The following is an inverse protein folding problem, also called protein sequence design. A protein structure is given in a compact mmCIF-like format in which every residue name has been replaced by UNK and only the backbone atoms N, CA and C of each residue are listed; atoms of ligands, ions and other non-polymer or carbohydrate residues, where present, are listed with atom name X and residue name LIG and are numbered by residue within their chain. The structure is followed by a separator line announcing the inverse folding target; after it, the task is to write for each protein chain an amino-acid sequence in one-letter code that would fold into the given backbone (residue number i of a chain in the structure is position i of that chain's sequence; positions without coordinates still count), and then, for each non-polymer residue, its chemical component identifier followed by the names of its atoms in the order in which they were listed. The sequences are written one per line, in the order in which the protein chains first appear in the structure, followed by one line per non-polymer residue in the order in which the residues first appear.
data_IF_186890769782
#
_entry.id   IF_186890769782
#
_cell.length_a   1.000
_cell.length_b   1.000
_cell.length_c   1.000
_cell.angle_alpha   90.00
_cell.angle_beta   90.00
_cell.angle_gamma   90.00
#
_symmetry.space_group_name_H-M   'P 1'
#
loop_
_entity.id
_entity.type
_entity.pdbx_description
1 polymer ?
#
# COMPACT_ATOMS: atom_id res chain seq x y z
N UNK A 1 10.60 30.28 -73.33
CA UNK A 1 11.66 29.26 -72.64
C UNK A 1 11.88 28.98 -71.45
N UNK A 2 11.22 28.33 -71.22
CA UNK A 2 11.98 27.24 -69.41
C UNK A 2 12.53 28.19 -68.31
N UNK A 3 12.15 27.79 -67.14
CA UNK A 3 11.64 26.88 -66.54
C UNK A 3 11.15 27.09 -64.85
N UNK A 4 10.40 26.10 -64.37
CA UNK A 4 9.54 25.84 -63.40
C UNK A 4 10.82 25.55 -61.89
N UNK A 5 10.32 26.39 -60.96
CA UNK A 5 10.31 25.51 -59.59
C UNK A 5 10.16 26.56 -58.26
N UNK A 6 9.06 26.43 -57.83
CA UNK A 6 8.52 25.82 -56.27
C UNK A 6 9.23 25.70 -55.19
N UNK A 7 8.32 25.96 -54.21
CA UNK A 7 8.42 25.93 -53.03
C UNK A 7 9.84 25.37 -51.82
N UNK A 8 10.46 25.93 -51.14
CA UNK A 8 9.59 25.08 -49.70
C UNK A 8 10.34 26.12 -48.25
N UNK A 9 8.98 26.58 -47.96
CA UNK A 9 9.12 26.95 -46.12
C UNK A 9 10.01 25.99 -45.98
N UNK A 10 11.25 26.54 -44.34
CA UNK A 10 11.68 26.17 -43.29
C UNK A 10 10.60 25.42 -42.59
N UNK A 11 10.62 24.09 -42.21
CA UNK A 11 10.09 23.67 -41.18
C UNK A 11 10.66 23.88 -40.29
N UNK A 12 9.64 24.70 -39.13
CA UNK A 12 9.57 25.18 -37.78
C UNK A 12 10.35 23.68 -37.11
N UNK A 13 11.29 24.09 -36.02
CA UNK A 13 11.93 22.73 -35.69
C UNK A 13 10.47 22.04 -34.43
N UNK A 14 10.28 21.09 -35.12
CA UNK A 14 9.75 20.47 -33.88
C UNK A 14 10.91 19.46 -32.96
N UNK A 15 10.58 19.86 -31.74
CA UNK A 15 11.41 19.95 -30.63
C UNK A 15 11.12 18.66 -30.17
N UNK A 16 12.71 17.77 -30.17
CA UNK A 16 12.74 16.17 -29.82
C UNK A 16 11.95 15.92 -28.80
N UNK A 17 10.99 16.22 -28.44
CA UNK A 17 10.20 16.06 -27.33
C UNK A 17 9.42 14.62 -27.55
N UNK A 18 9.16 14.74 -28.65
CA UNK A 18 8.38 13.03 -29.00
C UNK A 18 9.30 12.16 -29.47
N UNK A 19 10.50 11.98 -29.23
CA UNK A 19 11.54 11.09 -29.86
C UNK A 19 11.80 10.68 -27.95
N UNK A 20 12.04 11.67 -27.38
CA UNK A 20 12.83 11.41 -26.07
C UNK A 20 11.74 10.71 -24.79
N UNK A 21 10.43 11.19 -25.43
CA UNK A 21 9.22 10.32 -24.36
C UNK A 21 9.06 8.88 -24.86
N UNK A 22 9.23 9.23 -26.12
CA UNK A 22 9.35 7.34 -26.80
C UNK A 22 10.43 6.60 -26.42
N UNK A 23 11.53 7.19 -26.17
CA UNK A 23 12.38 6.07 -25.40
C UNK A 23 12.15 5.99 -23.75
N UNK A 24 11.67 7.12 -23.41
CA UNK A 24 11.31 6.14 -21.98
C UNK A 24 10.26 5.53 -21.54
N UNK A 25 9.12 5.87 -22.56
CA UNK A 25 8.24 4.81 -23.26
C UNK A 25 8.48 3.45 -22.88
N UNK A 26 9.71 3.19 -24.28
CA UNK A 26 10.19 1.74 -24.77
C UNK A 26 11.15 1.28 -23.54
N UNK A 27 11.82 1.99 -22.13
CA UNK A 27 12.77 1.43 -21.04
C UNK A 27 11.57 0.82 -20.22
N UNK A 28 10.10 1.94 -20.14
CA UNK A 28 9.35 1.27 -18.94
C UNK A 28 8.31 0.35 -19.73
N UNK A 29 8.29 -0.21 -20.48
CA UNK A 29 7.39 -1.02 -21.28
C UNK A 29 7.81 -1.82 -21.45
N UNK A 30 9.34 -2.39 -21.72
CA UNK A 30 10.56 -3.22 -21.36
C UNK A 30 10.74 -3.62 -20.07
N UNK A 31 10.55 -3.14 -19.29
CA UNK A 31 10.51 -3.56 -17.72
C UNK A 31 9.47 -3.75 -17.13
N UNK A 32 7.99 -3.39 -17.89
CA UNK A 32 6.66 -4.17 -17.84
C UNK A 32 6.74 -5.32 -18.12
N UNK A 33 7.07 -5.70 -19.78
CA UNK A 33 7.19 -6.70 -20.77
C UNK A 33 8.11 -7.60 -19.50
N UNK A 34 9.06 -7.45 -19.08
CA UNK A 34 9.79 -8.56 -18.42
C UNK A 34 8.77 -8.97 -16.62
N UNK A 35 8.47 -8.42 -15.97
CA UNK A 35 7.92 -8.60 -14.98
C UNK A 35 6.50 -9.39 -15.44
N UNK A 36 5.69 -9.03 -16.52
CA UNK A 36 4.36 -9.82 -17.12
C UNK A 36 4.89 -10.99 -17.90
N UNK A 37 6.04 -10.71 -18.33
CA UNK A 37 6.62 -12.67 -18.73
C UNK A 37 7.14 -13.35 -17.81
N UNK A 38 7.93 -13.08 -16.45
CA UNK A 38 9.04 -13.70 -15.60
C UNK A 38 7.22 -14.54 -15.26
N UNK A 39 8.26 -15.92 -14.79
CA UNK A 39 7.24 -17.36 -14.01
C UNK A 39 7.27 -16.92 -12.46
N UNK A 40 8.36 -15.96 -12.40
CA UNK A 40 8.80 -15.83 -10.57
C UNK A 40 9.32 -14.43 -10.67
N UNK A 41 9.70 -13.66 -9.51
CA UNK A 41 10.45 -12.41 -9.10
C UNK A 41 11.05 -12.69 -7.42
N UNK A 42 12.29 -12.48 -7.39
CA UNK A 42 12.44 -12.69 -5.93
C UNK A 42 13.25 -11.25 -5.62
N UNK A 43 13.25 -10.46 -4.66
CA UNK A 43 13.44 -9.18 -4.48
C UNK A 43 13.73 -8.60 -3.14
N UNK A 44 14.69 -8.77 -2.55
CA UNK A 44 14.83 -7.58 -1.35
C UNK A 44 14.43 -5.94 -1.38
N UNK A 45 13.67 -5.84 -0.94
CA UNK A 45 13.56 -4.06 -1.03
C UNK A 45 13.19 -3.63 0.35
N UNK A 46 14.84 -2.74 0.07
CA UNK A 46 14.35 -1.38 1.36
C UNK A 46 14.19 -0.45 0.78
N UNK A 47 13.16 -0.23 1.81
CA UNK A 47 12.17 1.23 1.66
C UNK A 47 12.36 2.42 2.52
N UNK A 48 13.49 3.68 2.55
CA UNK A 48 13.61 4.55 3.29
C UNK A 48 12.94 5.56 2.72
N UNK A 49 11.97 6.01 4.06
CA UNK A 49 11.09 7.56 4.17
C UNK A 49 11.73 8.69 4.38
N UNK A 50 11.53 9.95 3.55
CA UNK A 50 12.44 10.53 4.00
C UNK A 50 11.73 11.74 5.08
N UNK A 51 12.59 11.56 6.20
CA UNK A 51 12.88 12.13 7.84
C UNK A 51 11.40 10.75 8.71
N UNK A 52 11.60 9.58 8.04
CA UNK A 52 11.14 8.56 8.43
C UNK A 52 12.26 7.23 8.76
N UNK A 53 11.37 6.21 8.92
CA UNK A 53 12.46 4.51 9.40
C UNK A 53 12.59 4.17 7.74
N UNK A 54 13.60 3.18 8.27
CA UNK A 54 13.48 2.59 7.00
C UNK A 54 12.93 0.95 7.77
N UNK A 55 12.78 0.39 6.66
CA UNK A 55 12.18 -1.04 6.49
C UNK A 55 12.26 -2.00 5.08
N UNK A 56 12.34 -3.23 5.72
CA UNK A 56 13.60 -3.91 4.58
C UNK A 56 11.80 -5.05 4.20
N UNK A 57 11.77 -5.42 3.16
CA UNK A 57 10.76 -6.40 2.45
C UNK A 57 11.60 -7.27 2.01
N UNK A 58 11.57 -8.74 2.18
CA UNK A 58 11.75 -10.03 1.39
C UNK A 58 10.86 -10.61 0.34
N UNK A 59 10.37 -10.00 -1.17
CA UNK A 59 9.55 -10.58 -1.73
C UNK A 59 9.64 -11.53 -2.93
N UNK A 60 9.03 -12.71 -2.64
CA UNK A 60 8.97 -13.55 -3.78
C UNK A 60 7.59 -13.31 -4.28
N UNK A 61 7.61 -13.97 -5.66
CA UNK A 61 5.80 -13.82 -6.52
C UNK A 61 6.42 -15.02 -7.26
N UNK A 62 5.21 -15.80 -7.90
CA UNK A 62 5.66 -16.67 -8.47
C UNK A 62 4.04 -16.83 -9.49
N UNK A 63 3.81 -17.35 -10.54
CA UNK A 63 2.77 -17.48 -11.29
C UNK A 63 1.91 -19.06 -11.11
N UNK A 64 0.53 -18.62 -10.90
CA UNK A 64 -0.02 -17.99 -10.93
C UNK A 64 -0.41 -17.80 -9.17
N UNK A 65 -0.73 -16.78 -8.74
CA UNK A 65 -1.24 -16.43 -7.58
C UNK A 65 -0.35 -16.29 -6.35
N UNK A 66 0.78 -16.47 -6.69
CA UNK A 66 1.66 -17.33 -5.32
C UNK A 66 2.41 -16.47 -4.95
N UNK A 67 2.70 -15.87 -3.53
CA UNK A 67 3.29 -14.46 -2.79
C UNK A 67 3.56 -15.12 -1.64
N UNK A 68 4.92 -14.48 -1.41
CA UNK A 68 5.50 -14.66 0.01
C UNK A 68 6.03 -13.14 0.04
N UNK A 69 5.82 -12.75 1.06
CA UNK A 69 6.31 -11.01 1.63
C UNK A 69 6.65 -11.17 3.30
N UNK A 70 7.97 -11.33 3.51
CA UNK A 70 8.79 -11.12 4.56
C UNK A 70 9.17 -9.94 5.04
N UNK A 71 8.76 -9.64 6.18
CA UNK A 71 8.88 -8.07 6.81
C UNK A 71 9.82 -8.23 8.34
N UNK A 72 9.81 -7.48 9.69
CA UNK A 72 10.40 -7.72 10.84
C UNK A 72 9.35 -8.52 11.32
N UNK A 73 8.43 -7.44 11.35
CA UNK A 73 7.21 -8.08 11.79
C UNK A 73 5.79 -9.44 11.36
N UNK A 74 6.28 -9.39 9.86
CA UNK A 74 5.25 -10.28 9.51
C UNK A 74 5.91 -11.24 8.23
N UNK A 75 5.26 -12.64 8.47
CA UNK A 75 5.66 -13.63 6.94
C UNK A 75 4.53 -13.49 6.68
N UNK A 76 3.62 -13.21 5.45
CA UNK A 76 2.62 -13.56 4.42
C UNK A 76 2.79 -14.37 3.80
N UNK A 77 2.32 -15.40 3.23
CA UNK A 77 2.52 -16.62 2.62
C UNK A 77 1.01 -16.78 1.73
N UNK A 78 0.90 -16.46 0.57
CA UNK A 78 -0.02 -16.87 -0.25
C UNK A 78 0.16 -18.21 -0.71
N UNK A 79 -0.17 -19.17 -1.35
CA UNK A 79 0.11 -20.91 -1.45
C UNK A 79 -0.81 -20.56 -2.82
N UNK A 80 -1.82 -19.97 -3.29
CA UNK A 80 -2.41 -20.24 -4.51
C UNK A 80 -4.03 -20.50 -3.83
N UNK A 81 -4.38 -21.05 -2.88
CA UNK A 81 -5.61 -21.46 -2.04
C UNK A 81 -5.95 -20.79 -0.41
N UNK A 82 -4.45 -20.29 0.25
CA UNK A 82 -5.31 -19.76 1.37
C UNK A 82 -3.48 -18.19 1.58
N UNK A 83 -4.06 -17.80 2.45
CA UNK A 83 -3.52 -16.63 2.71
C UNK A 83 -2.84 -16.59 3.84
N UNK A 84 -1.64 -16.99 4.31
CA UNK A 84 -1.46 -17.46 5.74
C UNK A 84 -0.74 -15.69 6.30
N UNK A 85 -0.75 -15.50 7.75
CA UNK A 85 0.06 -14.40 8.10
C UNK A 85 0.09 -14.69 9.40
N UNK A 86 1.90 -14.56 9.35
CA UNK A 86 2.14 -14.87 10.59
C UNK A 86 2.71 -13.69 11.49
N UNK A 87 2.42 -13.32 12.37
CA UNK A 87 2.79 -11.86 13.33
C UNK A 87 4.25 -12.39 14.30
N UNK A 88 5.13 -12.10 14.02
CA UNK A 88 6.71 -12.71 14.34
C UNK A 88 6.85 -12.40 15.85
N UNK A 89 6.31 -11.14 16.39
CA UNK A 89 6.14 -10.73 17.80
C UNK A 89 5.73 -11.26 18.78
N UNK A 90 4.33 -12.07 18.16
CA UNK A 90 2.93 -12.99 18.57
C UNK A 90 3.30 -14.42 18.85
N UNK A 91 4.00 -14.92 18.27
CA UNK A 91 4.37 -16.05 17.91
C UNK A 91 2.96 -16.88 17.35
N UNK A 92 2.17 -16.08 16.50
CA UNK A 92 0.57 -16.60 16.00
C UNK A 92 0.43 -16.48 14.82
N UNK A 93 -0.32 -17.44 14.38
CA UNK A 93 -0.23 -17.06 12.85
C UNK A 93 -2.16 -17.19 12.75
N UNK A 94 -2.91 -16.81 11.52
CA UNK A 94 -4.20 -16.88 10.97
C UNK A 94 -3.61 -17.38 9.43
N UNK A 95 -4.89 -17.93 8.97
CA UNK A 95 -4.99 -18.43 7.41
C UNK A 95 -6.48 -18.15 7.41
N UNK A 96 -6.40 -17.52 5.87
CA UNK A 96 -8.05 -17.17 4.98
C UNK A 96 -7.96 -17.81 3.87
N UNK A 97 -9.31 -17.85 3.45
CA UNK A 97 -9.29 -18.18 1.93
C UNK A 97 -8.47 -16.89 0.72
N UNK A 98 -7.49 -17.20 0.28
CA UNK A 98 -7.05 -16.63 -0.86
C UNK A 98 -8.01 -16.04 -2.44
N UNK A 99 -7.87 -15.10 -2.34
CA UNK A 99 -8.71 -14.30 -3.43
C UNK A 99 -8.16 -13.61 -4.29
N UNK A 100 -8.46 -13.10 -5.76
CA UNK A 100 -8.20 -12.00 -6.85
C UNK A 100 -7.88 -10.23 -6.08
N UNK A 101 -8.71 -10.49 -4.83
CA UNK A 101 -8.91 -9.23 -4.20
C UNK A 101 -7.97 -9.03 -2.70
N UNK A 102 -7.77 -10.58 -1.91
CA UNK A 102 -6.52 -10.57 -1.19
C UNK A 102 -5.47 -10.56 -1.44
N UNK A 103 -4.92 -10.76 -2.88
CA UNK A 103 -3.73 -10.74 -3.13
C UNK A 103 -2.81 -9.18 -3.74
N UNK A 104 -4.38 -8.70 -4.25
CA UNK A 104 -4.22 -7.05 -4.72
C UNK A 104 -3.56 -6.41 -3.51
N UNK A 105 -4.83 -6.68 -2.13
CA UNK A 105 -4.72 -5.72 -0.87
C UNK A 105 -3.19 -6.14 -0.19
N UNK A 106 -2.57 -7.39 -0.91
CA UNK A 106 -1.51 -7.31 0.17
C UNK A 106 -0.33 -6.57 -0.09
N UNK A 107 -0.47 -6.77 -2.18
CA UNK A 107 0.23 -5.37 -2.81
C UNK A 107 -0.09 -3.88 -2.95
N UNK A 108 -1.14 -3.87 -2.39
CA UNK A 108 -1.63 -2.64 -2.41
C UNK A 108 -0.80 -1.17 -1.27
N UNK A 109 -0.07 -1.45 -0.36
CA UNK A 109 0.95 -0.35 -0.07
C UNK A 109 1.92 0.07 -0.80
N UNK A 110 2.06 1.62 -0.96
CA UNK A 110 2.65 2.16 -2.30
C UNK A 110 4.01 1.49 -2.41
N UNK A 111 4.53 1.07 -1.28
CA UNK A 111 5.45 0.67 -1.50
C UNK A 111 6.22 -0.83 -2.33
N UNK A 112 4.83 -1.40 -2.20
CA UNK A 112 4.27 -3.00 -3.21
C UNK A 112 3.75 -2.79 -4.27
N UNK A 113 3.01 -1.72 -4.61
CA UNK A 113 2.12 -1.71 -5.64
C UNK A 113 3.39 -1.79 -6.70
N UNK A 114 4.51 -1.24 -6.90
CA UNK A 114 5.05 -1.69 -8.12
C UNK A 114 5.59 -3.15 -8.57
N UNK A 115 5.01 -3.93 -7.70
CA UNK A 115 4.68 -5.27 -7.87
C UNK A 115 3.61 -5.91 -8.60
N UNK A 116 2.68 -5.15 -8.37
CA UNK A 116 1.03 -5.45 -8.75
C UNK A 116 0.89 -5.73 -10.35
N UNK A 117 1.65 -5.64 -10.62
CA UNK A 117 1.86 -5.81 -12.75
C UNK A 117 2.29 -7.19 -13.03
N UNK A 118 2.89 -7.77 -11.90
CA UNK A 118 3.45 -9.34 -12.01
C UNK A 118 2.12 -10.36 -12.09
N UNK A 119 1.01 -10.12 -11.65
CA UNK A 119 -0.37 -10.54 -11.12
C UNK A 119 -1.21 -10.20 -12.21
N UNK A 120 -1.26 -8.41 -12.65
CA UNK A 120 -2.18 -8.38 -13.21
C UNK A 120 -1.85 -7.17 -14.47
N UNK A 121 -1.90 -7.08 -15.30
CA UNK A 121 -1.51 -5.91 -16.74
C UNK A 121 -2.67 -4.63 -16.44
N UNK A 122 -3.52 -4.51 -15.29
CA UNK A 122 -4.21 -3.36 -15.04
C UNK A 122 -3.80 -2.62 -14.07
N UNK A 123 -2.68 -3.09 -13.26
CA UNK A 123 -1.92 -2.41 -12.12
C UNK A 123 -1.46 -1.07 -12.86
N UNK A 124 -1.20 -0.59 -14.17
CA UNK A 124 -0.55 0.38 -14.54
C UNK A 124 -1.09 0.92 -15.30
N UNK A 125 -2.72 0.67 -14.77
CA UNK A 125 -3.84 1.97 -15.97
C UNK A 125 -4.11 3.05 -15.46
N UNK A 126 -3.57 3.38 -14.38
CA UNK A 126 -3.50 4.75 -14.22
C UNK A 126 -2.35 5.61 -14.38
N UNK A 127 -1.26 5.04 -15.06
CA UNK A 127 0.05 5.96 -15.44
C UNK A 127 -0.33 7.32 -16.42
N UNK A 128 -0.37 8.15 -16.01
CA UNK A 128 -0.78 9.16 -17.05
C UNK A 128 0.45 9.74 -17.44
N UNK A 129 1.25 9.37 -17.63
CA UNK A 129 2.53 10.22 -18.25
C UNK A 129 3.76 9.64 -17.93
N UNK A 130 4.49 9.37 -18.99
CA UNK A 130 6.11 8.67 -19.09
C UNK A 130 6.94 9.97 -19.51
N UNK A 131 8.18 10.19 -18.91
CA UNK A 131 9.31 10.83 -19.28
C UNK A 131 10.51 10.28 -19.08
N UNK A 132 11.16 10.76 -19.96
CA UNK A 132 13.10 10.68 -19.82
C UNK A 132 13.91 11.54 -19.11
N UNK A 133 14.35 10.35 -18.06
CA UNK A 133 14.77 11.73 -16.54
C UNK A 133 16.31 11.74 -16.93
N UNK A 134 16.24 11.71 -18.05
CA UNK A 134 17.84 11.72 -19.12
C UNK A 134 18.77 10.10 -18.45
N UNK A 135 20.04 10.37 -17.61
CA UNK A 135 21.27 9.32 -17.01
C UNK A 135 21.66 9.90 -15.65
N UNK A 136 21.75 9.47 -14.47
CA UNK A 136 21.59 9.72 -13.59
C UNK A 136 23.26 8.18 -13.22
N UNK A 137 24.67 8.60 -12.52
CA UNK A 137 25.53 7.60 -11.92
C UNK A 137 25.29 7.74 -10.23
N UNK A 138 25.01 6.21 -10.30
CA UNK A 138 24.76 6.04 -8.38
C UNK A 138 25.94 4.74 -8.37
N UNK A 139 26.63 5.61 -7.09
CA UNK A 139 27.78 4.37 -6.71
C UNK A 139 28.08 4.23 -7.66
N UNK A 140 28.70 4.62 -8.63
CA UNK A 140 30.05 4.60 -9.96
C UNK A 140 29.34 3.65 -11.11
N UNK A 141 27.84 3.41 -11.08
CA UNK A 141 26.47 2.73 -11.89
C UNK A 141 26.19 3.86 -12.69
N UNK A 142 25.94 3.82 -14.65
CA UNK A 142 24.83 4.61 -14.70
C UNK A 142 23.61 3.86 -14.69
N UNK A 143 22.59 4.86 -14.36
CA UNK A 143 21.25 4.44 -14.42
C UNK A 143 20.69 5.26 -15.60
N UNK A 144 19.54 4.96 -16.54
CA UNK A 144 18.43 5.25 -16.99
C UNK A 144 17.63 6.07 -16.18
N UNK A 145 17.42 6.95 -16.28
CA UNK A 145 16.00 7.98 -15.17
C UNK A 145 14.79 7.52 -15.64
N UNK A 146 13.63 7.30 -15.66
CA UNK A 146 12.39 7.30 -16.05
C UNK A 146 11.49 7.70 -15.17
N UNK A 147 10.90 8.81 -15.52
CA UNK A 147 9.71 9.79 -14.60
C UNK A 147 8.67 9.12 -14.71
N UNK A 148 7.55 9.18 -13.99
CA UNK A 148 6.38 8.43 -14.29
C UNK A 148 5.30 9.13 -13.61
N UNK A 149 4.12 10.08 -14.20
CA UNK A 149 3.10 10.54 -13.20
C UNK A 149 1.99 9.33 -13.24
N UNK A 150 2.19 8.77 -11.69
CA UNK A 150 0.71 7.15 -11.28
C UNK A 150 -0.55 8.06 -11.32
N UNK A 151 -0.81 9.07 -11.30
CA UNK A 151 -2.51 9.91 -11.46
C UNK A 151 -2.22 11.02 -12.81
N UNK A 152 -3.69 11.66 -12.79
CA UNK A 152 -3.78 12.44 -13.89
C UNK A 152 -3.22 13.83 -13.77
N UNK A 153 -3.56 14.28 -11.74
CA UNK A 153 -3.42 15.26 -11.21
C UNK A 153 -1.96 15.63 -11.15
N UNK A 154 -1.14 14.82 -11.02
CA UNK A 154 0.59 15.06 -10.81
C UNK A 154 0.93 14.77 -9.19
N UNK A 155 -0.33 13.96 -8.58
CA UNK A 155 0.15 13.66 -7.17
C UNK A 155 1.11 12.90 -6.95
N UNK A 156 1.29 11.65 -7.97
CA UNK A 156 2.04 10.51 -7.68
C UNK A 156 3.09 10.99 -8.25
N UNK A 157 4.43 10.80 -8.17
CA UNK A 157 5.50 10.77 -9.12
C UNK A 157 6.40 9.89 -8.62
N UNK A 158 7.33 9.03 -9.69
CA UNK A 158 7.69 8.23 -9.52
C UNK A 158 8.94 8.54 -10.64
N UNK A 159 10.46 8.03 -9.94
CA UNK A 159 11.09 8.13 -10.94
C UNK A 159 12.35 6.84 -10.75
N UNK A 160 12.13 6.14 -11.78
CA UNK A 160 13.17 4.44 -11.81
C UNK A 160 14.16 4.60 -12.58
N UNK A 161 14.84 4.50 -11.49
CA UNK A 161 16.71 3.93 -12.18
C UNK A 161 16.60 2.59 -12.83
N UNK A 162 16.82 2.78 -13.72
CA UNK A 162 16.67 1.28 -14.68
C UNK A 162 18.75 1.50 -14.37
N UNK A 163 19.51 0.61 -14.11
CA UNK A 163 20.59 0.08 -14.48
C UNK A 163 20.60 -0.55 -15.65
N UNK A 164 22.05 0.77 -16.10
CA UNK A 164 22.67 -0.05 -17.53
C UNK A 164 23.23 -1.26 -17.82
N UNK A 165 23.60 -1.82 -16.29
CA UNK A 165 24.05 -3.18 -16.46
C UNK A 165 23.00 -4.30 -16.63
N UNK A 166 21.54 -4.01 -15.79
CA UNK A 166 21.13 -5.33 -15.61
C UNK A 166 19.50 -4.96 -16.49
N UNK A 167 19.52 -3.94 -16.66
CA UNK A 167 18.52 -3.71 -17.49
C UNK A 167 17.28 -3.16 -16.58
N UNK A 168 17.21 -3.73 -15.27
CA UNK A 168 16.20 -3.63 -14.34
C UNK A 168 16.23 -2.55 -13.30
N UNK A 169 15.02 -1.83 -13.21
CA UNK A 169 14.91 -0.97 -11.91
C UNK A 169 15.37 -1.65 -10.52
N UNK A 170 16.31 -0.97 -10.19
CA UNK A 170 17.14 -0.99 -8.75
C UNK A 170 16.90 -0.21 -7.87
N UNK A 171 16.66 1.17 -8.36
CA UNK A 171 15.85 1.78 -7.34
C UNK A 171 14.74 2.73 -8.03
N UNK A 172 13.79 3.40 -7.37
CA UNK A 172 12.81 3.95 -7.52
C UNK A 172 12.49 5.08 -6.54
N UNK A 173 12.91 6.11 -6.91
CA UNK A 173 12.25 7.36 -5.78
C UNK A 173 10.60 8.09 -6.20
N UNK A 174 9.63 7.91 -5.03
CA UNK A 174 8.43 7.87 -5.04
C UNK A 174 8.06 9.61 -4.32
N UNK A 175 7.50 10.46 -4.83
CA UNK A 175 6.42 11.63 -4.33
C UNK A 175 5.27 10.96 -4.32
N UNK A 176 4.75 11.52 -3.23
CA UNK A 176 3.53 11.43 -3.02
C UNK A 176 2.61 12.54 -2.32
N UNK A 177 2.12 13.60 -3.21
CA UNK A 177 1.62 14.72 -3.05
C UNK A 177 0.32 14.63 -1.96
N UNK A 178 -0.02 15.17 -0.92
CA UNK A 178 -1.41 15.21 -0.30
C UNK A 178 -1.87 16.93 -0.20
N UNK A 179 -3.00 16.89 0.15
CA UNK A 179 -3.28 18.45 0.50
C UNK A 179 -2.40 19.63 0.94
N UNK A 180 -1.77 18.83 2.49
CA UNK A 180 -0.95 19.18 3.48
C UNK A 180 0.55 18.88 3.30
N UNK A 181 0.52 17.92 2.58
CA UNK A 181 2.51 17.12 3.12
C UNK A 181 2.82 16.91 1.75
N UNK A 182 3.93 16.31 1.55
CA UNK A 182 4.88 15.59 0.71
C UNK A 182 5.26 13.99 1.29
N UNK A 183 5.08 13.20 0.70
CA UNK A 183 5.95 12.00 1.18
C UNK A 183 7.28 11.70 0.37
N UNK A 184 8.14 11.13 0.39
CA UNK A 184 8.92 11.16 -0.05
C UNK A 184 9.87 10.04 0.29
N UNK A 185 9.86 8.57 -0.70
CA UNK A 185 10.05 7.56 -0.24
C UNK A 185 11.38 7.02 -1.27
N UNK A 186 12.05 6.61 -0.86
CA UNK A 186 13.41 5.47 -1.57
C UNK A 186 13.41 4.09 -1.53
N UNK A 187 12.84 3.50 -2.67
CA UNK A 187 12.86 1.66 -2.92
C UNK A 187 14.03 1.73 -3.42
N UNK A 188 15.01 0.34 -2.60
CA UNK A 188 15.90 0.12 -3.56
C UNK A 188 16.23 -1.50 -3.50
N UNK A 189 16.57 -1.84 -4.24
CA UNK A 189 16.42 -3.67 -4.47
C UNK A 189 18.05 -4.33 -4.77
N UNK A 190 18.45 -4.82 -4.05
CA UNK A 190 19.71 -5.33 -3.64
C UNK A 190 19.94 -7.23 -4.51
N UNK A 191 18.77 -7.73 -4.91
CA UNK A 191 18.59 -8.95 -5.18
C UNK A 191 17.58 -9.08 -5.65
N UNK A 192 17.13 -8.11 -7.11
CA UNK A 192 16.13 -8.44 -8.18
C UNK A 192 16.24 -9.74 -9.00
N UNK A 193 15.45 -10.55 -9.08
CA UNK A 193 15.74 -11.64 -10.08
C UNK A 193 14.47 -11.96 -10.90
N UNK A 194 14.42 -12.10 -11.99
CA UNK A 194 13.16 -11.99 -12.74
C UNK A 194 12.98 -13.87 -13.11
N UNK A 195 13.37 -15.06 -12.47
CA UNK A 195 13.81 -16.07 -12.46
C UNK A 195 12.65 -16.95 -12.14
N UNK A 196 12.67 -18.41 -12.25
CA UNK A 196 11.60 -19.01 -11.89
C UNK A 196 11.94 -19.47 -10.01
N UNK A 197 10.95 -18.98 -9.42
CA UNK A 197 11.15 -19.70 -8.03
C UNK A 197 10.65 -21.04 -7.60
N UNK A 198 11.13 -21.85 -6.33
CA UNK A 198 10.09 -22.84 -6.95
C UNK A 198 9.19 -22.90 -5.97
N UNK A 199 8.14 -23.46 -5.99
CA UNK A 199 7.11 -23.77 -5.41
C UNK A 199 6.74 -24.23 -3.85
N UNK A 200 8.05 -24.86 -3.27
CA UNK A 200 8.08 -25.35 -2.03
C UNK A 200 8.37 -24.04 -0.85
N UNK A 201 8.63 -22.87 -1.75
CA UNK A 201 9.23 -21.89 -0.91
C UNK A 201 7.84 -20.73 -0.03
N UNK A 202 6.78 -21.29 -0.89
CA UNK A 202 5.28 -20.88 -0.76
C UNK A 202 4.68 -21.71 -0.24
N UNK A 203 5.31 -22.93 0.95
CA UNK A 203 5.09 -23.34 1.91
C UNK A 203 4.99 -22.38 2.79
N UNK A 204 3.95 -22.83 3.63
CA UNK A 204 3.73 -22.03 5.19
C UNK A 204 4.16 -23.20 6.04
N UNK A 205 5.12 -23.10 7.14
CA UNK A 205 5.78 -24.21 7.88
C UNK A 205 5.60 -23.37 9.21
N UNK A 206 4.54 -23.77 10.29
CA UNK A 206 4.06 -23.25 11.48
C UNK A 206 5.57 -23.18 11.72
N UNK A 207 5.74 -21.97 12.80
CA UNK A 207 6.88 -21.92 13.45
C UNK A 207 6.92 -22.69 15.16
N UNK A 208 7.91 -23.07 15.59
CA UNK A 208 8.08 -23.63 16.84
C UNK A 208 6.99 -22.87 17.68
N UNK A 209 6.33 -23.51 18.56
CA UNK A 209 5.53 -23.02 19.65
C UNK A 209 4.83 -21.97 19.33
N UNK A 210 4.28 -21.88 17.72
CA UNK A 210 3.42 -20.97 16.85
C UNK A 210 1.77 -21.23 17.46
N UNK A 211 1.15 -20.24 17.82
CA UNK A 211 -0.43 -20.39 18.48
C UNK A 211 -1.17 -20.20 16.62
N UNK A 212 -1.99 -21.31 16.26
CA UNK A 212 -3.12 -21.18 15.19
C UNK A 212 -4.32 -20.53 16.17
N UNK A 213 -4.51 -19.20 15.78
CA UNK A 213 -5.96 -18.23 16.36
C UNK A 213 -6.34 -18.05 14.63
N UNK A 214 -7.90 -17.68 15.18
CA UNK A 214 -8.83 -17.09 14.70
C UNK A 214 -8.51 -15.82 14.51
N UNK A 215 -8.95 -15.06 13.25
CA UNK A 215 -8.17 -13.77 12.54
C UNK A 215 -8.83 -12.34 13.40
N UNK A 216 -10.42 -13.48 14.28
CA UNK A 216 -11.13 -12.50 15.43
C UNK A 216 -10.16 -12.33 16.47
N UNK A 217 -9.47 -13.48 17.35
CA UNK A 217 -9.05 -13.35 18.26
C UNK A 217 -7.48 -12.55 17.99
N UNK A 218 -6.72 -12.62 16.74
CA UNK A 218 -5.96 -11.97 16.42
C UNK A 218 -5.87 -9.89 16.48
N UNK A 219 -7.61 -9.79 16.07
CA UNK A 219 -8.23 -8.57 15.67
C UNK A 219 -8.46 -7.58 17.43
N UNK A 220 -8.05 -8.44 18.72
CA UNK A 220 -8.63 -8.36 19.82
C UNK A 220 -7.17 -7.04 20.33
N UNK A 221 -8.09 -5.67 20.26
CA UNK A 221 -6.87 -4.76 20.75
C UNK A 221 -5.93 -4.29 19.97
N UNK A 222 -6.08 -4.87 18.30
CA UNK A 222 -5.05 -4.53 17.47
C UNK A 222 -5.75 -3.08 17.24
N UNK A 223 -5.34 -2.37 17.16
CA UNK A 223 -5.27 -1.00 15.62
C UNK A 223 -4.63 -1.12 14.44
N UNK A 224 -5.52 -0.99 13.39
CA UNK A 224 -5.36 -1.12 11.91
C UNK A 224 -5.43 0.31 11.29
N UNK A 225 -4.77 0.14 10.55
CA UNK A 225 -4.57 1.53 9.53
C UNK A 225 -4.82 1.65 8.33
N UNK A 226 -5.41 0.30 7.97
CA UNK A 226 -5.63 0.17 6.65
C UNK A 226 -7.91 -0.34 6.25
N UNK A 227 -8.40 0.63 5.72
CA UNK A 227 -9.86 0.55 6.24
C UNK A 227 -10.29 -1.37 5.11
N UNK A 228 -9.50 -1.45 4.51
CA UNK A 228 -10.23 -2.61 3.74
C UNK A 228 -9.76 -3.88 4.51
N UNK A 229 -8.17 -3.96 5.06
CA UNK A 229 -7.93 -5.02 6.32
C UNK A 229 -8.75 -4.98 7.22
N UNK A 230 -9.27 -3.80 7.91
CA UNK A 230 -10.06 -3.60 9.19
C UNK A 230 -11.63 -4.15 8.67
N UNK A 231 -12.08 -3.90 7.50
CA UNK A 231 -13.31 -4.62 7.10
C UNK A 231 -13.44 -5.86 6.61
N UNK A 232 -12.07 -6.38 6.05
CA UNK A 232 -12.07 -8.15 6.07
C UNK A 232 -12.25 -8.66 7.27
N UNK A 233 -11.49 -8.48 8.37
CA UNK A 233 -11.42 -8.70 9.57
C UNK A 233 -12.86 -8.74 9.89
N UNK A 234 -13.26 -8.06 9.76
CA UNK A 234 -14.92 -7.86 10.37
C UNK A 234 -15.92 -8.73 9.77
N UNK A 235 -15.98 -8.90 8.96
CA UNK A 235 -16.46 -9.66 8.13
C UNK A 235 -15.91 -11.26 8.34
N UNK A 236 -14.91 -11.21 8.48
CA UNK A 236 -14.81 -12.76 9.15
C UNK A 236 -15.25 -13.39 10.36
N UNK A 237 -15.35 -11.89 11.13
CA UNK A 237 -15.49 -11.98 12.65
C UNK A 237 -17.60 -11.80 13.10
N UNK A 238 -17.69 -11.28 12.08
CA UNK A 238 -19.16 -10.76 11.92
C UNK A 238 -18.96 -9.48 12.85
N UNK A 239 -18.09 -8.82 13.02
CA UNK A 239 -17.64 -7.63 13.95
C UNK A 239 -18.35 -6.40 13.68
N UNK A 240 -18.14 -5.95 14.62
CA UNK A 240 -18.41 -4.11 14.60
C UNK A 240 -17.40 -3.54 14.46
N UNK A 241 -16.49 -2.22 13.62
CA UNK A 241 -15.86 -1.75 13.62
C UNK A 241 -15.79 -0.16 14.01
N UNK A 242 -14.64 -0.02 15.31
CA UNK A 242 -14.10 1.54 15.54
C UNK A 242 -13.80 2.24 14.99
N UNK A 243 -13.85 3.18 14.15
CA UNK A 243 -12.85 3.98 12.64
C UNK A 243 -12.70 4.83 13.81
N UNK A 244 -11.77 5.23 14.11
CA UNK A 244 -10.99 7.06 14.70
C UNK A 244 -10.25 7.78 13.37
N UNK A 245 -10.84 8.70 13.35
CA UNK A 245 -10.65 9.80 12.54
C UNK A 245 -10.11 10.66 12.91
N UNK A 246 -8.40 10.63 13.00
CA UNK A 246 -7.39 11.42 13.59
C UNK A 246 -6.68 11.98 12.89
N UNK A 247 -6.08 13.74 13.42
CA UNK A 247 -5.58 13.57 12.56
C UNK A 247 -3.63 14.32 13.73
N UNK A 248 -2.03 14.20 13.25
CA UNK A 248 -1.06 13.90 13.98
C UNK A 248 -0.85 15.68 14.59
N UNK A 249 -1.79 16.80 14.46
CA UNK A 249 -1.77 18.15 14.64
C UNK A 249 -3.07 17.95 15.99
N UNK A 250 -3.71 17.17 16.08
CA UNK A 250 -5.23 17.33 16.05
C UNK A 250 -4.89 16.70 18.00
N UNK A 251 -5.02 17.93 19.30
CA UNK A 251 -4.61 17.61 20.59
C UNK A 251 -5.66 16.82 21.29
N UNK A 252 -7.35 17.23 21.25
CA UNK A 252 -7.96 15.98 21.43
C UNK A 252 -7.99 14.82 21.05
N UNK A 253 -7.39 14.61 20.03
CA UNK A 253 -7.25 13.12 19.57
C UNK A 253 -6.32 12.40 20.47
N UNK A 254 -4.78 13.59 20.75
CA UNK A 254 -3.68 13.07 21.45
C UNK A 254 -4.55 12.32 23.15
N UNK A 255 -5.14 13.38 23.74
CA UNK A 255 -6.05 13.31 25.00
C UNK A 255 -6.80 12.02 24.64
N UNK A 256 -7.46 11.61 23.98
CA UNK A 256 -8.44 10.54 23.77
C UNK A 256 -8.03 9.09 23.91
N UNK A 257 -6.39 9.44 22.77
CA UNK A 257 -5.43 8.19 22.66
C UNK A 257 -4.70 8.05 24.31
N UNK A 258 -4.37 9.41 25.13
CA UNK A 258 -4.09 8.90 26.32
C UNK A 258 -4.67 8.22 27.30
N UNK A 259 -5.59 8.98 27.18
CA UNK A 259 -6.98 8.65 28.23
C UNK A 259 -7.90 7.59 28.14
N UNK A 260 -8.45 7.15 26.82
CA UNK A 260 -8.91 6.22 26.94
C UNK A 260 -8.76 5.15 26.40
N UNK A 261 -7.98 5.14 25.04
CA UNK A 261 -7.70 4.08 24.26
C UNK A 261 -6.71 2.93 25.23
N UNK A 262 -5.72 3.40 25.50
CA UNK A 262 -4.48 2.56 26.33
C UNK A 262 -5.22 2.20 27.77
N UNK A 263 -6.81 2.48 28.18
CA UNK A 263 -7.03 2.04 29.46
C UNK A 263 -7.44 0.59 28.96
N UNK A 264 -7.13 -0.05 30.31
CA UNK A 264 -7.79 -1.68 30.31
C UNK A 264 -9.10 -1.57 29.78
N UNK A 265 -9.88 -0.46 30.14
CA UNK A 265 -11.51 -0.89 30.35
C UNK A 265 -11.93 -0.59 28.95
N UNK A 266 -11.22 0.05 28.24
CA UNK A 266 -11.48 0.60 26.70
C UNK A 266 -11.08 -0.80 26.41
N UNK A 267 -10.21 -1.19 26.14
CA UNK A 267 -9.72 -2.71 25.74
C UNK A 267 -10.74 -3.85 26.43
N UNK A 268 -11.06 -3.94 26.78
CA UNK A 268 -12.21 -4.65 27.45
C UNK A 268 -13.53 -4.71 26.72
N UNK A 269 -13.80 -3.24 26.44
CA UNK A 269 -15.43 -3.25 25.79
C UNK A 269 -15.24 -3.51 24.15
N UNK A 270 -13.55 -3.05 23.66
CA UNK A 270 -14.19 -3.10 22.45
C UNK A 270 -13.49 -4.41 22.40
N UNK A 271 -12.97 -5.72 23.39
CA UNK A 271 -12.33 -6.70 22.69
C UNK A 271 -13.21 -7.21 21.83
N UNK A 272 -14.67 -7.44 21.44
CA UNK A 272 -15.14 -8.33 20.05
C UNK A 272 -15.19 -7.47 18.98
N UNK A 273 -14.59 -6.15 18.92
CA UNK A 273 -14.74 -4.98 17.71
C UNK A 273 -13.11 -5.22 17.02
N UNK A 274 -13.04 -4.41 15.49
CA UNK A 274 -11.79 -4.40 15.16
C UNK A 274 -11.84 -2.51 15.13
N UNK A 275 -10.73 -2.47 15.81
CA UNK A 275 -10.30 -0.75 15.33
C UNK A 275 -9.00 -0.41 14.67
N UNK A 276 -9.67 0.64 13.56
CA UNK A 276 -9.35 1.23 13.15
C UNK A 276 -8.91 2.51 13.40
N UNK A 277 -7.55 3.24 12.77
CA UNK A 277 -7.24 4.51 12.72
C UNK A 277 -6.94 5.13 11.40
N UNK A 278 -7.71 6.08 10.90
CA UNK A 278 -7.77 6.61 9.99
C UNK A 278 -7.22 8.22 9.78
N UNK A 279 -6.00 8.40 9.44
CA UNK A 279 -5.22 9.57 9.65
C UNK A 279 -5.85 10.69 8.03
N UNK A 280 -6.67 11.51 8.63
CA UNK A 280 -7.44 12.32 7.77
C UNK A 280 -6.80 12.95 6.65
N UNK A 281 -5.85 13.34 6.85
CA UNK A 281 -4.26 13.76 6.48
C UNK A 281 -3.82 13.19 4.72
N UNK A 282 -3.43 11.38 5.83
CA UNK A 282 -2.86 10.70 4.86
C UNK A 282 -3.70 10.15 4.08
N UNK A 283 -5.17 10.02 4.51
CA UNK A 283 -5.98 8.85 4.19
C UNK A 283 -7.64 9.65 3.49
N UNK A 284 -7.14 10.65 2.91
CA UNK A 284 -8.40 11.82 2.60
C UNK A 284 -9.71 10.96 2.08
N UNK A 285 -9.14 10.06 1.11
CA UNK A 285 -10.27 9.28 0.48
C UNK A 285 -11.11 8.69 1.20
N UNK A 286 -10.74 7.72 1.86
CA UNK A 286 -11.49 7.92 3.12
C UNK A 286 -12.44 8.78 4.19
N UNK A 287 -11.83 9.15 4.61
CA UNK A 287 -12.16 10.74 5.35
C UNK A 287 -13.38 11.42 4.62
N UNK A 288 -13.16 11.55 3.80
CA UNK A 288 -14.51 11.99 2.31
C UNK A 288 -15.35 10.62 2.16
N UNK A 289 -15.01 10.16 2.28
CA UNK A 289 -15.73 8.84 1.82
C UNK A 289 -16.82 8.80 3.15
N UNK A 290 -16.41 8.36 4.67
CA UNK A 290 -17.43 8.28 6.02
C UNK A 290 -18.13 9.71 6.20
N UNK A 291 -17.74 10.93 5.36
CA UNK A 291 -18.06 12.46 5.51
C UNK A 291 -17.54 13.39 6.62
N UNK A 292 -16.31 12.97 6.87
CA UNK A 292 -15.76 13.66 7.93
C UNK A 292 -15.06 14.93 7.70
N UNK A 293 -15.60 16.16 9.01
CA UNK A 293 -15.36 17.58 8.73
C UNK A 293 -14.67 17.83 10.50
N UNK A 294 -14.96 16.85 11.03
CA UNK A 294 -14.49 17.58 12.62
C UNK A 294 -13.57 16.39 13.52
N UNK A 295 -12.32 16.70 14.55
CA UNK A 295 -11.63 15.93 14.85
C UNK A 295 -11.49 16.22 16.45
N UNK A 296 -11.74 15.17 16.75
CA UNK A 296 -11.76 13.57 16.36
C UNK A 296 -13.13 13.56 16.40
N UNK A 297 -13.28 12.32 15.08
CA UNK A 297 -14.31 11.82 14.84
C UNK A 297 -14.26 10.41 14.84
N UNK A 298 -14.95 9.64 15.81
CA UNK A 298 -15.23 8.30 16.11
C UNK A 298 -16.78 8.00 15.02
N UNK A 299 -16.13 6.45 14.15
CA UNK A 299 -17.33 6.33 13.26
C UNK A 299 -17.52 4.59 13.73
N UNK A 300 -18.45 3.79 14.08
CA UNK A 300 -18.83 2.65 14.55
C UNK A 300 -19.31 1.61 12.95
N UNK A 301 -19.11 1.47 12.34
CA UNK A 301 -19.22 0.42 10.91
C UNK A 301 -19.85 -1.14 10.83
N UNK A 302 -20.70 -1.52 9.96
CA UNK A 302 -20.89 -2.76 10.27
C UNK A 302 -19.72 -3.98 8.89
N UNK A 303 -19.52 -5.02 9.35
CA UNK A 303 -18.46 -5.36 7.97
C UNK A 303 -18.82 -4.83 6.45
N UNK A 304 -19.85 -4.25 6.59
CA UNK A 304 -19.93 -4.00 4.96
C UNK A 304 -19.48 -2.65 4.66
N UNK A 305 -18.75 -2.23 5.81
CA UNK A 305 -18.25 -0.54 5.97
C UNK A 305 -19.82 0.45 6.04
N UNK A 306 -20.73 0.12 6.49
CA UNK A 306 -22.07 0.76 6.69
C UNK A 306 -21.83 1.52 7.79
N UNK A 307 -22.20 2.95 8.02
CA UNK A 307 -22.20 3.70 9.67
C UNK A 307 -23.96 3.02 9.99
N UNK A 308 -23.07 2.74 11.51
CA UNK A 308 -24.47 2.34 12.53
C UNK A 308 -24.41 3.06 13.76
N UNK A 309 -23.41 3.80 14.26
CA UNK A 309 -23.12 4.80 14.81
C UNK A 309 -22.27 5.29 14.80
N UNK A 310 -22.06 7.22 15.19
CA UNK A 310 -20.91 8.04 15.25
C UNK A 310 -21.29 9.15 16.57
N UNK A 311 -19.96 9.13 16.82
CA UNK A 311 -19.80 10.44 17.54
C UNK A 311 -18.69 11.44 17.34
N UNK A 312 -18.75 13.20 17.33
CA UNK A 312 -17.46 13.80 17.56
C UNK A 312 -17.69 14.33 18.74
N UNK A 313 -15.82 14.91 18.92
CA UNK A 313 -15.55 15.25 19.65
C UNK A 313 -14.64 14.14 21.10
N UNK A 314 -13.55 14.51 21.57
CA UNK A 314 -13.11 14.14 22.91
C UNK A 314 -14.34 13.31 24.03
N UNK A 315 -14.70 14.60 24.66
CA UNK A 315 -16.29 14.52 25.73
C UNK A 315 -15.72 14.31 27.00
N UNK A 316 -15.07 13.66 26.97
CA UNK A 316 -14.21 12.78 28.03
C UNK A 316 -14.08 11.42 28.21
N UNK A 317 -13.65 10.44 29.39
CA UNK A 317 -13.49 8.96 29.27
C UNK A 317 -15.12 8.76 29.46
N UNK A 318 -15.97 8.93 29.96
CA UNK A 318 -16.91 8.64 30.57
C UNK A 318 -18.20 8.75 29.41
N UNK A 319 -18.04 10.05 28.32
CA UNK A 319 -18.46 9.93 26.99
C UNK A 319 -18.31 9.00 25.84
N UNK A 320 -16.84 8.78 25.85
CA UNK A 320 -16.00 7.62 24.98
C UNK A 320 -16.69 6.22 25.05
N UNK A 321 -16.79 6.05 26.84
CA UNK A 321 -17.02 4.32 26.86
C UNK A 321 -18.96 4.53 26.60
N UNK A 322 -19.64 5.43 26.79
CA UNK A 322 -20.67 5.43 26.37
C UNK A 322 -21.42 5.16 24.93
N UNK A 323 -20.40 6.37 24.57
CA UNK A 323 -20.79 5.71 22.99
C UNK A 323 -20.15 4.50 22.49
N UNK A 324 -19.52 3.55 22.71
CA UNK A 324 -19.26 1.99 22.25
C UNK A 324 -20.00 1.55 23.07
N UNK A 325 -20.88 1.73 23.97
CA UNK A 325 -21.80 0.92 24.54
C UNK A 325 -22.99 0.89 23.95
N UNK A 326 -23.19 2.52 23.29
CA UNK A 326 -24.66 2.77 22.09
C UNK A 326 -24.27 1.75 20.91
N UNK A 327 -23.08 1.74 20.41
CA UNK A 327 -22.47 1.41 19.32
C UNK A 327 -22.72 -0.09 19.18
N UNK A 328 -22.79 -0.88 19.94
CA UNK A 328 -22.79 -2.13 20.60
C UNK A 328 -23.85 -2.56 20.27
N UNK A 329 -25.15 -1.40 20.92
CA UNK A 329 -26.29 -2.18 21.32
C UNK A 329 -27.20 -1.88 20.35
N UNK A 330 -26.70 -0.53 18.74
CA UNK A 330 -27.03 -0.68 17.49
C UNK A 330 -26.90 -1.56 16.95
N UNK A 331 -26.02 -2.10 16.92
CA UNK A 331 -25.31 -3.60 16.33
C UNK A 331 -25.51 -4.74 16.67
N UNK A 332 -25.49 -5.15 17.64
CA UNK A 332 -26.58 -6.62 18.07
C UNK A 332 -27.96 -6.62 17.98
N UNK A 333 -28.71 -5.40 17.46
CA UNK A 333 -30.25 -5.35 17.40
C UNK A 333 -30.43 -5.81 15.87
#
# INVERSE_FOLDING_TARGET
MNAKRMLLALPIAAIAVGSVAMMSSSKFDAFKSGLLKADGVEATVQVTVQNGGSSTYSLMLKKPNMLRLETDDQLVIADGKEVTTLMKSKNQYFTVPQTEQSLGEILSPMELQIWSPFFSETAFKGVARVEDGGSRKIKGEEHSVVNVEADAKGDTKMAFFISDKTKMPNRVSISAKSLTSTTDMVLSTSELSLTAVGSDMFAFSAPEGSKKVDLSAMSAGKWYYNLNEALDVAKAGSKLVMIDFMADWCGPCKMMEAQVFKTDEFKKATANMVLLKIDVDRQQAEAQRYGIEAMPTVKFVNPNGEVVHEFVGYGGFGQVMGEVEKAKSKFGN
#
